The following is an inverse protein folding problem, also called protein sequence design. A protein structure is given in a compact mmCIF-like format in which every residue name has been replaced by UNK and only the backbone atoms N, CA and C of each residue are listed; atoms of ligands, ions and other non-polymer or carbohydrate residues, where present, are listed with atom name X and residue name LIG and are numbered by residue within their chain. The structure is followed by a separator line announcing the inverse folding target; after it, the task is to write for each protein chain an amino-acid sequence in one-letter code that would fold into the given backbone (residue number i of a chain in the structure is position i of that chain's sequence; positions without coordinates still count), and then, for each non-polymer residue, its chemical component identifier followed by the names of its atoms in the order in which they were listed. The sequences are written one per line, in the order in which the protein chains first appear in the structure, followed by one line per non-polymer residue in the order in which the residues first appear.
data_IF_879362340505
#
_entry.id   IF_879362340505
#
_cell.length_a   1.000
_cell.length_b   1.000
_cell.length_c   1.000
_cell.angle_alpha   90.00
_cell.angle_beta   90.00
_cell.angle_gamma   90.00
#
_symmetry.space_group_name_H-M   'P 1'
#
loop_
_entity.id
_entity.type
_entity.pdbx_description
1 polymer ?
#
# COMPACT_ATOMS: atom_id res chain seq x y z
N UNK A 1 30.64 -29.65 0.19
CA UNK A 1 28.98 -29.78 0.45
C UNK A 1 28.27 -29.55 -0.28
N UNK A 2 27.40 -30.27 -0.95
CA UNK A 2 26.55 -29.76 -2.06
C UNK A 2 25.59 -28.87 -1.45
N UNK A 3 25.32 -27.36 -2.09
CA UNK A 3 24.09 -27.10 -1.72
C UNK A 3 22.86 -27.54 -2.28
N UNK A 4 21.96 -28.22 -1.45
CA UNK A 4 20.57 -28.13 -1.91
C UNK A 4 20.15 -28.07 -3.00
N UNK A 5 19.30 -28.24 -3.63
CA UNK A 5 18.44 -27.77 -4.77
C UNK A 5 17.35 -26.60 -4.29
N UNK A 6 17.17 -26.74 -3.12
CA UNK A 6 16.07 -26.43 -2.56
C UNK A 6 16.19 -25.50 -1.20
N UNK A 7 17.54 -24.86 -1.12
CA UNK A 7 17.53 -23.41 -0.68
C UNK A 7 17.06 -22.50 -1.18
N UNK A 8 16.68 -22.29 -2.04
CA UNK A 8 16.05 -20.98 -2.51
C UNK A 8 14.25 -21.14 -3.13
N UNK A 9 13.73 -20.65 -2.38
CA UNK A 9 11.99 -20.48 -2.66
C UNK A 9 11.85 -19.94 -3.64
N UNK A 10 11.26 -19.87 -4.80
CA UNK A 10 10.84 -18.83 -6.14
C UNK A 10 9.08 -18.90 -5.66
N UNK A 11 8.58 -17.82 -5.72
CA UNK A 11 7.10 -17.37 -5.70
C UNK A 11 6.67 -17.45 -7.27
N UNK A 12 5.52 -18.27 -7.73
CA UNK A 12 5.05 -18.06 -8.99
C UNK A 12 4.53 -16.63 -9.47
N UNK A 13 4.47 -16.63 -10.53
CA UNK A 13 3.71 -15.45 -10.98
C UNK A 13 2.13 -15.29 -10.11
N UNK A 14 1.14 -16.25 -10.48
CA UNK A 14 -0.29 -17.13 -10.02
C UNK A 14 -0.15 -16.47 -8.45
N UNK A 15 0.78 -16.71 -7.94
CA UNK A 15 1.13 -16.90 -6.29
C UNK A 15 1.25 -15.40 -5.96
N UNK A 16 1.60 -14.73 -6.78
CA UNK A 16 1.82 -12.99 -6.15
C UNK A 16 0.56 -12.37 -6.01
N UNK A 17 0.77 -12.02 -4.45
CA UNK A 17 -0.90 -11.28 -3.95
C UNK A 17 -1.44 -9.76 -4.51
N UNK A 18 -2.88 -10.43 -4.68
CA UNK A 18 -3.90 -9.27 -5.01
C UNK A 18 -3.91 -7.96 -4.36
N UNK A 19 -3.65 -8.24 -3.41
CA UNK A 19 -4.57 -7.06 -2.53
C UNK A 19 -3.35 -6.61 -1.70
N UNK A 20 -2.65 -5.12 -1.18
CA UNK A 20 -2.18 -4.80 -0.42
C UNK A 20 -2.60 -4.89 0.94
N UNK A 21 -1.85 -5.45 2.29
CA UNK A 21 -2.60 -4.98 3.89
C UNK A 21 -2.11 -3.80 3.88
N UNK A 22 -3.25 -3.23 4.46
CA UNK A 22 -3.34 -1.54 5.37
C UNK A 22 -2.90 -1.50 6.68
N UNK A 23 -1.56 -1.33 7.54
CA UNK A 23 -1.78 -1.84 8.49
C UNK A 23 -2.63 -0.83 9.81
N UNK A 24 -2.51 0.04 9.19
CA UNK A 24 -4.21 1.23 10.00
C UNK A 24 -5.13 0.51 10.48
N UNK A 25 -5.67 -0.49 9.78
CA UNK A 25 -6.87 -1.35 10.20
C UNK A 25 -6.57 -2.01 11.88
N UNK A 26 -5.07 -2.15 12.27
CA UNK A 26 -4.71 -2.45 13.10
C UNK A 26 -4.23 -1.94 14.34
N UNK A 27 -4.00 -0.75 13.47
CA UNK A 27 -3.71 0.52 15.01
C UNK A 27 -4.44 1.26 15.28
N UNK A 28 -4.81 0.89 16.58
CA UNK A 28 -5.99 1.63 17.83
C UNK A 28 -5.20 3.03 17.88
N UNK A 29 -6.28 3.81 17.84
CA UNK A 29 -6.32 5.37 17.94
C UNK A 29 -5.56 6.30 16.81
N UNK A 30 -5.20 5.73 15.58
CA UNK A 30 -4.33 6.64 14.71
C UNK A 30 -5.07 7.99 14.89
N UNK A 31 -4.16 8.94 15.15
CA UNK A 31 -3.72 10.48 15.00
C UNK A 31 -3.98 10.50 13.78
N UNK A 32 -4.53 11.77 13.15
CA UNK A 32 -4.80 12.14 11.83
C UNK A 32 -3.65 12.60 11.32
N UNK A 33 -3.26 13.36 10.32
CA UNK A 33 -1.96 14.17 9.99
C UNK A 33 -2.42 15.45 9.93
N UNK A 34 -1.36 16.38 10.61
CA UNK A 34 -1.91 17.93 10.75
C UNK A 34 -1.39 18.60 9.41
N UNK A 35 -2.04 19.60 9.45
CA UNK A 35 -2.09 20.15 8.54
C UNK A 35 -0.76 21.32 8.70
N UNK A 36 0.25 21.68 8.17
CA UNK A 36 1.75 22.72 8.83
C UNK A 36 1.42 24.36 9.16
N UNK A 37 -0.03 24.28 8.18
CA UNK A 37 -0.18 26.05 8.30
C UNK A 37 -1.42 26.06 9.42
N UNK A 38 -2.72 25.68 9.56
CA UNK A 38 -3.52 25.27 10.93
C UNK A 38 -2.92 24.89 11.76
N UNK A 39 -2.11 23.86 12.37
CA UNK A 39 -1.67 22.85 13.08
C UNK A 39 -3.09 22.07 13.46
N UNK A 40 -4.45 22.03 12.21
CA UNK A 40 -5.53 21.21 12.65
C UNK A 40 -5.42 19.70 12.05
N UNK A 41 -6.34 19.06 12.09
CA UNK A 41 -6.41 17.81 11.35
C UNK A 41 -6.48 18.53 9.90
N UNK A 42 -5.57 17.84 8.97
CA UNK A 42 -5.63 17.77 7.76
C UNK A 42 -6.62 17.25 7.20
N UNK A 43 -7.35 17.81 5.83
CA UNK A 43 -8.31 17.59 5.03
C UNK A 43 -8.06 17.09 4.18
N UNK A 44 -8.91 16.26 2.79
CA UNK A 44 -8.38 15.48 1.61
C UNK A 44 -8.05 16.17 0.97
N UNK A 45 -8.71 18.13 0.76
CA UNK A 45 -8.22 19.28 -0.15
C UNK A 45 -6.76 19.63 0.11
N UNK A 46 -6.24 19.28 1.33
CA UNK A 46 -4.79 19.73 1.67
C UNK A 46 -3.75 18.79 1.27
N UNK A 47 -3.88 17.57 0.53
CA UNK A 47 -3.19 17.02 -0.16
C UNK A 47 -3.36 17.25 -1.47
N UNK A 48 -4.51 17.67 -2.20
CA UNK A 48 -4.60 17.22 -3.64
C UNK A 48 -3.74 18.20 -4.25
N UNK A 49 -2.96 19.48 -3.94
CA UNK A 49 -1.83 20.01 -4.36
C UNK A 49 -0.76 19.08 -4.74
N UNK A 50 -0.30 18.03 -4.33
CA UNK A 50 0.74 17.34 -3.84
C UNK A 50 0.68 15.63 -4.88
N UNK A 51 -0.62 15.55 -4.28
CA UNK A 51 -1.22 13.74 -4.15
C UNK A 51 -1.88 13.52 -5.59
N UNK A 52 -2.27 12.42 -6.10
CA UNK A 52 -3.31 11.59 -6.72
C UNK A 52 -4.20 11.87 -5.66
N UNK A 53 -5.53 11.61 -6.28
CA UNK A 53 -6.93 11.62 -5.18
C UNK A 53 -7.16 10.08 -4.66
N UNK A 54 -6.68 8.87 -6.04
CA UNK A 54 -6.54 7.54 -5.02
C UNK A 54 -5.72 7.73 -3.95
N UNK A 55 -4.45 8.01 -4.23
CA UNK A 55 -3.31 7.94 -2.61
C UNK A 55 -4.45 8.39 -1.86
N UNK A 56 -4.77 9.54 -2.17
CA UNK A 56 -5.48 10.25 -0.76
C UNK A 56 -6.39 9.57 -0.44
N UNK A 57 -7.35 9.14 -1.09
CA UNK A 57 -8.10 8.22 -0.65
C UNK A 57 -7.45 7.04 0.27
N UNK A 58 -6.84 6.18 -0.22
CA UNK A 58 -5.76 4.93 0.84
C UNK A 58 -5.37 5.82 1.65
N UNK A 59 -4.83 6.89 2.06
CA UNK A 59 -4.07 7.42 3.01
C UNK A 59 -5.07 7.62 4.09
N UNK A 60 -6.20 7.69 3.79
CA UNK A 60 -7.59 8.09 5.02
C UNK A 60 -8.24 6.46 4.96
N UNK A 61 -7.49 5.39 4.35
CA UNK A 61 -8.20 4.33 4.68
C UNK A 61 -8.18 3.37 5.79
N UNK A 62 -9.21 2.74 6.74
CA UNK A 62 -9.28 1.95 8.06
C UNK A 62 -9.45 0.24 7.41
N UNK A 63 -9.14 -0.19 6.21
CA UNK A 63 -9.61 -0.89 5.36
C UNK A 63 -8.20 -2.11 5.26
N UNK A 64 -8.40 -3.27 5.95
CA UNK A 64 -7.30 -4.07 6.26
C UNK A 64 -7.07 -4.43 4.96
N UNK A 65 -7.62 -4.90 3.78
CA UNK A 65 -7.04 -5.31 2.59
C UNK A 65 -7.93 -4.06 1.52
N UNK A 66 -7.11 -4.09 0.42
CA UNK A 66 -6.96 -3.07 -0.53
C UNK A 66 -6.26 -4.00 -1.87
N UNK A 67 -7.50 -3.71 -2.91
CA UNK A 67 -7.19 -4.54 -4.11
C UNK A 67 -6.17 -4.12 -4.73
N UNK A 68 -5.35 -4.34 -5.60
CA UNK A 68 -3.95 -3.76 -6.69
C UNK A 68 -4.82 -3.61 -7.62
N UNK A 69 -4.69 -2.72 -8.63
CA UNK A 69 -5.38 -2.26 -9.30
C UNK A 69 -4.20 -3.39 -10.92
N UNK A 70 -5.46 -3.96 -11.29
CA UNK A 70 -4.18 -4.89 -12.55
C UNK A 70 -3.15 -4.29 -13.00
N UNK A 71 -3.37 -3.34 -13.66
CA UNK A 71 -2.29 -2.42 -14.42
C UNK A 71 -1.06 -2.48 -13.17
N UNK A 72 -1.35 -1.79 -12.43
CA UNK A 72 -0.25 -1.85 -11.31
C UNK A 72 0.51 -3.14 -11.01
N UNK A 73 -0.45 -4.42 -10.99
CA UNK A 73 -0.11 -5.89 -10.84
C UNK A 73 0.80 -6.11 -11.31
N UNK A 74 0.56 -6.17 -12.83
CA UNK A 74 0.74 -6.66 -14.08
C UNK A 74 2.25 -5.96 -14.43
N UNK A 75 2.38 -4.48 -14.13
CA UNK A 75 3.82 -4.06 -14.60
C UNK A 75 4.43 -4.79 -13.53
N UNK A 76 3.97 -4.56 -12.18
CA UNK A 76 4.99 -5.62 -11.07
C UNK A 76 5.88 -6.88 -11.86
N UNK A 77 5.18 -7.61 -12.02
CA UNK A 77 5.23 -9.26 -12.35
C UNK A 77 6.30 -9.35 -13.84
N UNK A 78 6.02 -7.61 -14.36
CA UNK A 78 6.50 -7.59 -15.52
C UNK A 78 8.05 -7.02 -15.69
N UNK A 79 8.34 -6.36 -14.83
CA UNK A 79 9.85 -6.40 -14.00
C UNK A 79 10.90 -7.21 -14.07
N UNK A 80 10.29 -8.46 -13.91
CA UNK A 80 11.43 -9.54 -13.79
C UNK A 80 11.91 -9.98 -14.93
#
# INVERSE_FOLDING_TARGET
MAIPKDIRINLANEDIPKKWYNFAADVPDLAPPLNPGTREPAKPSDFEPIFCKEIIKQEGSTERWIDIPEEVREALISLN
#
